data_IF_829566496221
#
_entry.id   IF_829566496221
#
_cell.length_a   1.000
_cell.length_b   1.000
_cell.length_c   1.000
_cell.angle_alpha   90.00
_cell.angle_beta   90.00
_cell.angle_gamma   90.00
#
_symmetry.space_group_name_H-M   'P 1'
#
loop_
_entity.id
_entity.type
_entity.pdbx_description
1 polymer ?
#
# COMPACT_ATOMS: atom_id res chain seq x y z
N UNK A 1 20.12 21.62 -6.23
CA UNK A 1 21.05 21.40 -5.45
C UNK A 1 19.40 20.28 -4.22
N UNK A 2 19.86 18.91 -4.39
CA UNK A 2 19.03 18.71 -3.27
C UNK A 2 19.67 18.94 -1.92
N UNK A 3 18.53 19.64 -1.01
CA UNK A 3 18.90 19.70 0.10
C UNK A 3 18.85 18.50 1.20
N UNK A 4 20.18 18.82 1.99
CA UNK A 4 20.39 17.88 2.68
C UNK A 4 19.95 18.02 3.82
N UNK A 5 19.28 17.22 4.81
CA UNK A 5 18.85 17.29 6.01
C UNK A 5 19.52 15.90 6.80
N UNK A 6 20.56 16.82 7.81
CA UNK A 6 20.58 16.46 9.17
C UNK A 6 19.82 16.16 10.46
N UNK A 7 19.45 14.79 10.82
CA UNK A 7 18.20 14.45 11.83
C UNK A 7 19.03 13.32 12.73
N UNK A 8 18.48 13.86 13.59
CA UNK A 8 19.26 13.36 15.10
C UNK A 8 17.88 12.12 15.42
N UNK A 9 18.32 10.73 15.40
CA UNK A 9 17.30 9.93 15.29
C UNK A 9 18.14 9.05 16.61
N UNK A 10 17.44 8.65 17.79
CA UNK A 10 17.77 7.41 18.41
C UNK A 10 17.47 5.91 18.06
N UNK A 11 18.12 5.33 17.77
CA UNK A 11 17.95 3.91 17.63
C UNK A 11 18.42 2.99 19.10
N UNK A 12 17.81 2.24 19.34
CA UNK A 12 17.92 1.50 20.42
C UNK A 12 18.61 2.42 21.60
N UNK A 13 19.62 2.19 21.89
CA UNK A 13 20.66 3.59 22.96
C UNK A 13 21.34 3.71 22.67
N UNK A 14 21.42 4.36 20.94
CA UNK A 14 22.47 5.09 20.10
C UNK A 14 21.76 6.36 19.57
N UNK A 15 22.52 7.28 20.23
CA UNK A 15 21.93 8.63 19.25
C UNK A 15 22.57 8.90 18.04
N UNK A 16 22.42 8.59 16.75
CA UNK A 16 22.73 8.62 15.71
C UNK A 16 22.31 9.60 14.38
N UNK A 17 23.21 11.09 13.90
CA UNK A 17 22.67 11.53 13.15
C UNK A 17 22.91 10.98 11.61
N UNK A 18 21.79 11.14 11.07
CA UNK A 18 21.19 10.69 9.51
C UNK A 18 21.18 12.04 8.55
N UNK A 19 22.04 11.91 7.64
CA UNK A 19 22.38 12.73 6.86
C UNK A 19 21.56 12.38 5.44
N UNK A 20 20.73 12.93 4.86
CA UNK A 20 20.13 12.71 3.62
C UNK A 20 19.64 13.68 2.75
N UNK A 21 18.61 13.43 1.89
CA UNK A 21 17.32 14.31 1.10
C UNK A 21 16.14 14.22 1.70
N UNK A 22 16.29 13.10 2.40
CA UNK A 22 14.56 12.72 3.31
C UNK A 22 14.27 13.70 4.35
N UNK A 23 13.40 14.09 4.70
CA UNK A 23 11.88 14.32 5.67
C UNK A 23 12.61 14.34 7.01
N UNK A 24 12.99 14.78 8.20
CA UNK A 24 12.95 15.02 9.55
C UNK A 24 11.99 13.66 9.81
N UNK A 25 10.45 13.99 9.37
CA UNK A 25 9.83 13.45 9.74
C UNK A 25 9.68 11.67 9.56
N UNK A 26 9.89 11.27 8.39
CA UNK A 26 10.14 10.11 7.65
C UNK A 26 11.79 9.72 8.25
N UNK A 27 12.71 10.31 8.06
CA UNK A 27 13.63 9.63 9.34
C UNK A 27 13.15 8.98 10.76
N UNK A 28 12.04 9.99 11.27
CA UNK A 28 12.04 9.74 12.86
C UNK A 28 11.25 8.75 12.62
N UNK A 29 10.32 8.10 11.50
CA UNK A 29 9.02 7.24 11.21
C UNK A 29 10.15 5.57 11.40
N UNK A 30 11.61 5.80 10.64
CA UNK A 30 12.41 4.72 10.45
C UNK A 30 12.53 4.60 11.81
N UNK A 31 13.39 5.25 12.48
CA UNK A 31 13.69 5.22 13.77
C UNK A 31 12.77 4.81 14.63
N UNK A 32 11.24 4.94 14.64
CA UNK A 32 10.44 4.23 15.34
C UNK A 32 10.28 2.81 15.05
N UNK A 33 10.21 2.94 13.52
CA UNK A 33 9.92 1.77 13.21
C UNK A 33 11.22 0.37 13.74
N UNK A 34 11.78 0.49 13.57
CA UNK A 34 13.08 0.02 14.30
C UNK A 34 13.26 -0.37 15.76
N UNK A 35 13.06 0.76 16.07
CA UNK A 35 12.82 0.47 17.87
C UNK A 35 11.79 -0.04 18.45
N UNK A 36 10.30 -0.20 17.54
CA UNK A 36 9.37 -0.95 17.66
C UNK A 36 9.42 -2.47 17.72
N UNK A 37 10.36 -2.70 16.57
CA UNK A 37 11.06 -3.73 16.62
C UNK A 37 11.65 -4.78 17.52
N UNK A 38 13.00 -3.90 17.84
CA UNK A 38 14.06 -3.97 18.80
C UNK A 38 13.08 -3.84 20.39
N UNK A 39 12.16 -3.25 20.52
CA UNK A 39 10.79 -3.72 21.91
C UNK A 39 10.01 -4.86 22.01
N UNK A 40 9.62 -5.67 20.78
CA UNK A 40 9.23 -6.44 20.51
C UNK A 40 9.77 -7.84 20.68
N UNK A 41 11.02 -7.67 20.17
CA UNK A 41 12.13 -8.83 19.88
C UNK A 41 12.72 -9.15 21.38
N UNK A 42 13.10 -8.28 22.43
CA UNK A 42 13.60 -7.82 23.48
C UNK A 42 12.18 -8.20 24.48
N UNK A 43 11.54 -8.71 24.02
CA UNK A 43 10.34 -9.37 24.89
C UNK A 43 10.65 -10.87 24.84
N UNK A 44 11.32 -11.53 23.88
CA UNK A 44 11.87 -12.54 23.30
C UNK A 44 12.95 -12.80 24.04
N UNK A 45 13.09 -13.68 25.50
CA UNK A 45 14.15 -13.88 26.48
C UNK A 45 15.73 -14.35 25.37
N UNK A 46 15.07 -15.40 24.40
CA UNK A 46 16.23 -15.88 23.45
C UNK A 46 16.79 -14.58 22.94
N UNK A 47 16.42 -13.90 22.45
CA UNK A 47 16.29 -12.84 21.55
C UNK A 47 17.77 -12.01 22.54
N UNK A 48 17.09 -11.46 23.80
CA UNK A 48 17.36 -10.44 24.39
C UNK A 48 19.08 -10.96 25.32
N UNK A 49 19.22 -12.24 25.73
CA UNK A 49 20.22 -12.59 25.77
C UNK A 49 21.46 -12.96 24.50
N UNK A 50 21.07 -12.35 23.49
CA UNK A 50 22.35 -12.47 22.29
C UNK A 50 22.87 -11.19 22.59
N UNK A 51 24.35 -11.10 22.00
CA UNK A 51 25.35 -10.33 22.42
C UNK A 51 24.38 -9.32 21.21
N UNK A 52 25.19 -7.97 21.20
CA UNK A 52 24.48 -6.73 20.43
C UNK A 52 25.07 -6.68 18.86
N UNK A 53 25.75 -6.76 19.00
CA UNK A 53 26.38 -7.58 17.23
C UNK A 53 25.19 -8.48 16.54
N UNK A 54 24.73 -9.48 17.27
CA UNK A 54 23.85 -10.79 16.85
C UNK A 54 22.52 -10.16 16.90
N UNK A 55 22.39 -9.60 18.13
CA UNK A 55 20.77 -8.54 17.58
C UNK A 55 20.47 -8.11 16.98
N UNK A 56 21.83 -7.11 16.51
CA UNK A 56 22.04 -6.13 14.98
C UNK A 56 21.33 -7.01 13.79
N UNK A 57 22.32 -8.06 13.77
CA UNK A 57 22.52 -8.76 12.74
C UNK A 57 20.60 -9.73 12.56
N UNK A 58 20.02 -10.25 13.86
CA UNK A 58 19.16 -10.34 13.77
C UNK A 58 17.91 -9.58 13.26
N UNK A 59 18.06 -8.35 13.81
CA UNK A 59 17.43 -7.18 13.25
C UNK A 59 17.51 -6.96 11.95
N UNK A 60 18.43 -7.05 11.16
CA UNK A 60 18.49 -6.68 9.67
C UNK A 60 17.68 -7.62 8.75
N UNK A 61 18.00 -9.05 9.17
CA UNK A 61 17.36 -10.23 8.97
C UNK A 61 15.82 -10.03 8.96
N UNK A 62 15.24 -9.53 10.12
CA UNK A 62 13.76 -9.76 9.78
C UNK A 62 13.23 -7.85 9.09
N UNK A 63 13.96 -7.03 9.48
CA UNK A 63 13.69 -5.61 8.19
C UNK A 63 13.70 -6.36 7.07
N UNK A 64 14.19 -7.12 6.40
CA UNK A 64 14.53 -7.57 4.90
C UNK A 64 13.12 -8.45 4.59
N UNK A 65 13.07 -9.25 5.93
CA UNK A 65 11.91 -10.09 5.28
C UNK A 65 10.57 -9.47 5.81
N UNK A 66 10.70 -8.00 6.60
CA UNK A 66 9.17 -7.73 6.55
C UNK A 66 9.12 -7.00 5.15
N UNK A 67 10.25 -6.01 4.22
CA UNK A 67 10.45 -5.67 3.18
C UNK A 67 9.85 -6.43 2.03
N UNK A 68 10.68 -7.53 1.94
CA UNK A 68 10.15 -8.88 0.71
C UNK A 68 8.41 -8.92 0.58
N UNK A 69 8.19 -9.59 2.22
CA UNK A 69 6.86 -9.94 2.08
C UNK A 69 5.64 -8.62 1.85
N UNK A 70 5.93 -7.29 2.55
CA UNK A 70 5.18 -6.05 1.53
C UNK A 70 5.21 -6.07 0.25
N UNK A 71 6.66 -6.58 -0.56
CA UNK A 71 6.74 -6.11 -1.98
C UNK A 71 5.55 -7.43 -2.52
N UNK A 72 5.89 -8.39 -1.87
CA UNK A 72 4.99 -9.60 -2.54
C UNK A 72 3.04 -9.17 -2.17
N UNK A 73 3.08 -8.68 -0.95
CA UNK A 73 1.50 -8.16 -0.67
C UNK A 73 1.42 -7.00 -1.65
N UNK A 74 2.11 -5.76 -2.14
CA UNK A 74 1.80 -5.07 -2.95
C UNK A 74 1.79 -5.44 -4.49
N UNK A 75 2.78 -6.63 -4.79
CA UNK A 75 2.42 -7.29 -6.33
C UNK A 75 1.06 -7.93 -6.26
N UNK A 76 0.84 -8.70 -5.12
CA UNK A 76 -0.93 -9.67 -5.42
C UNK A 76 -1.73 -8.41 -5.35
N UNK A 77 -1.60 -7.09 -4.44
CA UNK A 77 -2.91 -5.95 -4.31
C UNK A 77 -2.80 -5.19 -5.78
N UNK A 78 -2.09 -5.21 -6.77
CA UNK A 78 -1.42 -4.93 -8.17
C UNK A 78 -2.08 -5.51 -8.81
N UNK A 79 -2.39 -6.70 -8.91
CA UNK A 79 -2.72 -7.76 -9.91
C UNK A 79 -4.17 -7.97 -9.44
N UNK A 80 -4.41 -7.66 -8.12
CA UNK A 80 -6.06 -7.76 -8.01
C UNK A 80 -6.55 -6.16 -8.70
N UNK A 81 -5.86 -5.59 -8.84
CA UNK A 81 -6.33 -3.95 -8.99
C UNK A 81 -6.27 -4.41 -10.83
N UNK A 82 -5.77 -4.40 -10.93
CA UNK A 82 -6.16 -5.19 -12.43
C UNK A 82 -7.03 -5.55 -13.46
N UNK A 83 -7.43 -7.10 -11.82
CA UNK A 83 -8.56 -7.73 -12.25
C UNK A 83 -9.82 -6.54 -12.18
N UNK A 84 -9.61 -5.96 -10.76
CA UNK A 84 -11.35 -5.32 -10.75
C UNK A 84 -11.15 -4.07 -11.62
N UNK A 85 -10.08 -3.49 -12.36
CA UNK A 85 -10.22 -2.57 -13.71
C UNK A 85 -11.12 -3.01 -14.69
N UNK A 86 -10.40 -4.26 -14.89
CA UNK A 86 -11.12 -5.31 -16.21
C UNK A 86 -12.79 -5.92 -15.72
N UNK A 87 -12.88 -5.65 -14.55
CA UNK A 87 -14.60 -5.82 -14.18
C UNK A 87 -14.96 -4.83 -14.05
N UNK A 88 -14.45 -3.93 -14.17
CA UNK A 88 -15.69 -2.07 -13.93
C UNK A 88 -15.31 -2.16 -15.54
N UNK A 89 -14.47 -2.18 -16.28
CA UNK A 89 -14.87 -1.88 -17.51
C UNK A 89 -15.51 -2.59 -18.20
N UNK A 90 -15.59 -3.76 -18.04
CA UNK A 90 -16.70 -4.73 -18.46
C UNK A 90 -18.36 -4.41 -18.19
N UNK A 91 -18.62 -3.58 -16.39
CA UNK A 91 -19.50 -3.53 -16.15
C UNK A 91 -19.78 -2.28 -16.71
N UNK A 92 -19.14 -1.06 -17.47
CA UNK A 92 -19.57 0.17 -17.69
C UNK A 92 -20.19 -0.22 -19.18
N UNK A 93 -19.10 -0.93 -19.90
CA UNK A 93 -19.61 -1.37 -20.87
C UNK A 93 -21.56 -2.31 -21.13
N UNK A 94 -21.23 -3.06 -20.24
CA UNK A 94 -22.75 -3.48 -20.25
C UNK A 94 -23.95 -2.57 -20.03
N UNK A 95 -23.48 -1.78 -18.87
CA UNK A 95 -24.32 -0.83 -18.60
C UNK A 95 -24.67 0.79 -19.83
N UNK A 96 -23.82 0.44 -20.88
CA UNK A 96 -24.04 1.20 -21.44
C UNK A 96 -25.09 0.78 -22.81
N UNK A 97 -24.45 -0.77 -22.91
CA UNK A 97 -25.50 -1.66 -24.08
C UNK A 97 -27.12 -1.44 -23.06
N UNK A 98 -26.93 -2.27 -21.89
CA UNK A 98 -28.03 -1.66 -21.67
C UNK A 98 -29.31 -0.34 -21.61
N UNK A 99 -28.33 0.90 -21.42
CA UNK A 99 -29.23 1.88 -21.34
C UNK A 99 -29.45 1.98 -23.51
N UNK A 100 -28.89 1.59 -24.02
CA UNK A 100 -29.36 1.90 -25.66
C UNK A 100 -30.23 0.95 -25.97
N UNK A 101 -30.57 -0.16 -25.30
CA UNK A 101 -31.39 -0.82 -25.36
C UNK A 101 -32.50 -0.06 -24.52
N UNK A 102 -32.19 0.29 -23.81
CA UNK A 102 -33.53 1.02 -22.55
C UNK A 102 -34.16 1.76 -23.57
N UNK A 103 -33.39 2.59 -24.21
CA UNK A 103 -33.87 4.14 -25.28
C UNK A 103 -34.42 3.55 -26.32
N UNK A 104 -33.75 2.42 -26.74
CA UNK A 104 -34.22 2.01 -28.09
C UNK A 104 -36.11 1.25 -27.60
N UNK A 105 -36.56 0.75 -26.87
CA UNK A 105 -37.45 0.09 -26.32
C UNK A 105 -38.78 1.28 -25.70
N UNK A 106 -38.11 2.41 -25.35
CA UNK A 106 -38.84 3.65 -24.76
C UNK A 106 -39.43 4.38 -26.29
N UNK A 107 -38.48 3.92 -27.15
CA UNK A 107 -38.64 4.79 -28.63
C UNK A 107 -39.78 3.99 -29.12
N UNK A 108 -39.64 3.22 -29.09
CA UNK A 108 -40.57 2.29 -29.82
C UNK A 108 -41.90 2.13 -29.22
N UNK A 109 -42.48 2.15 -27.54
CA UNK A 109 -43.22 2.02 -26.93
C UNK A 109 -43.92 3.75 -27.67
N UNK A 110 -43.19 4.33 -27.43
CA UNK A 110 -43.62 6.18 -27.82
C UNK A 110 -44.27 5.56 -29.15
N UNK A 111 -43.85 4.97 -30.19
CA UNK A 111 -43.84 5.22 -31.21
C UNK A 111 -45.51 4.40 -31.56
N UNK A 112 -45.40 3.07 -31.03
CA UNK A 112 -46.44 2.15 -30.80
C UNK A 112 -47.59 3.03 -30.39
N UNK A 113 -47.55 4.09 -28.81
CA UNK A 113 -48.26 4.52 -28.80
C UNK A 113 -49.15 5.23 -29.80
N UNK A 114 -48.02 6.76 -29.81
CA UNK A 114 -48.90 7.42 -30.82
C UNK A 114 -49.21 6.71 -32.48
N UNK A 115 -49.14 6.09 -32.61
CA UNK A 115 -49.45 4.72 -33.50
C UNK A 115 -51.24 4.31 -33.61
N UNK A 116 -51.16 4.19 -32.43
CA UNK A 116 -52.57 3.65 -31.67
C UNK A 116 -53.28 4.76 -31.55
N UNK A 117 -52.71 6.16 -31.21
CA UNK A 117 -53.63 7.52 -31.16
C UNK A 117 -54.44 8.02 -32.45
N UNK A 118 -53.81 7.58 -33.36
CA UNK A 118 -54.47 8.20 -34.85
C UNK A 118 -55.55 6.64 -35.16
#
# INVERSE_FOLDING_TARGET
MANRNNTEVVIGDKVIRLGGSESEEYMQRVASYINGKYEDYNKIESFRRQPADMKSVLMQINIADDYFKARDQLKELQDELEIKDKEMYDIKHELIAAQIKLESKEKLIKNYQNGVKN
#
